data_IF_435475997260
#
_entry.id   IF_435475997260
#
_cell.length_a   1.000
_cell.length_b   1.000
_cell.length_c   1.000
_cell.angle_alpha   90.00
_cell.angle_beta   90.00
_cell.angle_gamma   90.00
#
_symmetry.space_group_name_H-M   'P 1'
#
loop_
_entity.id
_entity.type
_entity.pdbx_description
1 polymer ?
#
# COMPACT_ATOMS: atom_id res chain seq x y z
N UNK A 1 6.55 -8.17 2.73
CA UNK A 1 6.89 -7.44 1.73
C UNK A 1 8.24 -6.61 1.81
N UNK A 2 8.41 -5.86 3.46
CA UNK A 2 9.59 -5.51 4.29
C UNK A 2 10.52 -6.20 4.69
N UNK A 3 10.00 -6.99 5.75
CA UNK A 3 9.78 -7.85 6.64
C UNK A 3 10.41 -9.18 6.43
N UNK A 4 9.59 -9.70 5.16
CA UNK A 4 9.32 -11.18 4.63
C UNK A 4 9.72 -11.29 3.16
N UNK A 5 10.54 -11.79 2.79
CA UNK A 5 10.73 -12.39 1.61
C UNK A 5 9.53 -13.23 0.61
N UNK A 6 10.29 -13.60 -0.03
CA UNK A 6 8.92 -14.30 -1.34
C UNK A 6 8.81 -15.61 -0.97
N UNK A 7 9.54 -16.41 0.12
CA UNK A 7 9.36 -17.76 0.17
C UNK A 7 8.87 -17.72 1.27
N UNK A 8 8.72 -16.47 1.84
CA UNK A 8 8.08 -16.60 3.61
C UNK A 8 9.02 -16.44 4.81
N UNK A 9 10.01 -16.41 4.06
CA UNK A 9 11.37 -16.10 5.62
C UNK A 9 11.99 -14.52 6.04
N UNK A 10 11.71 -14.31 7.36
CA UNK A 10 12.29 -13.55 7.80
C UNK A 10 13.71 -12.66 6.92
N UNK A 11 13.30 -11.45 6.46
CA UNK A 11 14.39 -10.63 5.92
C UNK A 11 15.23 -10.40 6.82
N UNK A 12 16.47 -10.45 6.62
CA UNK A 12 18.21 -10.10 7.30
C UNK A 12 18.00 -8.91 8.10
N UNK A 13 18.77 -8.31 8.87
CA UNK A 13 18.74 -6.89 8.92
C UNK A 13 20.00 -6.39 8.42
N UNK A 14 20.75 -7.12 7.76
CA UNK A 14 21.73 -6.23 7.02
C UNK A 14 21.21 -5.83 5.26
N UNK A 15 19.96 -5.89 5.05
CA UNK A 15 19.65 -6.03 4.07
C UNK A 15 18.47 -4.30 4.33
N UNK A 16 18.94 -3.42 3.13
CA UNK A 16 18.31 -2.21 3.29
C UNK A 16 17.30 -2.10 2.85
N UNK A 17 16.33 -1.77 4.00
CA UNK A 17 15.00 -1.42 3.56
C UNK A 17 13.85 -0.55 3.00
N UNK A 18 12.66 -0.48 2.37
CA UNK A 18 12.68 0.51 1.32
C UNK A 18 11.88 1.28 2.72
N UNK A 19 11.82 2.70 2.22
CA UNK A 19 11.79 3.44 3.33
C UNK A 19 10.32 3.85 2.82
N UNK A 20 9.39 4.58 3.70
CA UNK A 20 8.17 5.04 4.00
C UNK A 20 8.03 5.61 2.68
N UNK A 21 8.50 7.04 2.00
CA UNK A 21 8.44 7.74 0.97
C UNK A 21 8.48 6.47 0.02
N UNK A 22 9.22 5.23 -0.36
CA UNK A 22 9.03 4.86 -1.80
C UNK A 22 7.83 3.99 -1.14
N UNK A 23 7.06 3.54 -0.22
CA UNK A 23 5.93 3.02 -0.21
C UNK A 23 4.56 4.27 -0.58
N UNK A 24 5.05 5.56 -0.31
CA UNK A 24 3.87 6.72 -0.79
C UNK A 24 3.90 6.56 -2.27
N UNK A 25 5.21 6.70 -2.63
CA UNK A 25 5.44 6.56 -4.35
C UNK A 25 4.48 5.73 -4.74
N UNK A 26 4.71 4.18 -4.68
CA UNK A 26 4.13 3.23 -4.61
C UNK A 26 2.50 3.25 -4.88
N UNK A 27 1.78 3.84 -3.97
CA UNK A 27 1.12 4.09 -3.33
C UNK A 27 -0.11 5.08 -4.94
N UNK A 28 0.92 6.27 -4.48
CA UNK A 28 0.42 7.02 -5.69
C UNK A 28 0.37 6.42 -6.92
N UNK A 29 1.28 5.67 -7.35
CA UNK A 29 1.46 5.41 -9.19
C UNK A 29 0.24 4.55 -9.61
N UNK A 30 0.19 3.52 -8.04
CA UNK A 30 -1.43 2.52 -7.99
C UNK A 30 -2.58 3.00 -8.27
N UNK A 31 -2.59 4.68 -7.05
CA UNK A 31 -4.05 5.43 -7.54
C UNK A 31 -4.28 6.11 -8.96
N UNK A 32 -3.19 6.30 -10.05
CA UNK A 32 -3.32 6.97 -10.76
C UNK A 32 -3.59 5.76 -11.56
N UNK A 33 -2.82 5.09 -11.77
CA UNK A 33 -2.62 3.61 -12.58
C UNK A 33 -4.41 3.14 -13.22
N UNK A 34 -4.98 2.75 -11.86
CA UNK A 34 -6.12 2.31 -11.72
C UNK A 34 -6.90 3.31 -11.65
N UNK A 35 -6.85 4.71 -11.28
CA UNK A 35 -7.86 5.41 -11.28
C UNK A 35 -8.05 6.28 -12.47
N UNK A 36 -7.01 6.48 -13.56
CA UNK A 36 -6.82 7.24 -14.53
C UNK A 36 -6.95 6.22 -15.72
N UNK A 37 -5.32 5.44 -16.09
CA UNK A 37 -5.53 4.23 -16.82
C UNK A 37 -6.61 3.32 -16.97
N UNK A 38 -6.73 2.76 -15.89
CA UNK A 38 -8.44 1.87 -16.02
C UNK A 38 -9.48 2.83 -15.70
N UNK A 39 -9.49 3.38 -15.52
CA UNK A 39 -10.86 4.49 -15.49
C UNK A 39 -11.77 4.20 -14.42
N UNK A 40 -11.32 3.64 -13.52
CA UNK A 40 -11.63 3.00 -12.10
C UNK A 40 -11.97 4.26 -11.11
N UNK A 41 -11.47 5.42 -11.65
CA UNK A 41 -11.75 7.12 -10.44
C UNK A 41 -11.24 6.42 -9.31
N UNK A 42 -11.84 7.36 -8.53
CA UNK A 42 -11.30 7.77 -6.75
C UNK A 42 -12.36 6.60 -5.93
N UNK A 43 -13.34 6.13 -6.73
CA UNK A 43 -14.10 5.69 -5.73
C UNK A 43 -13.56 4.09 -4.79
N UNK A 44 -13.68 4.54 -3.64
CA UNK A 44 -12.92 3.10 -2.41
C UNK A 44 -13.40 1.75 -3.12
N UNK A 45 -12.27 0.68 -2.93
CA UNK A 45 -12.60 -0.73 -3.27
C UNK A 45 -14.23 -0.91 -2.23
N UNK A 46 -14.68 -1.69 -3.23
CA UNK A 46 -16.37 -2.06 -2.66
C UNK A 46 -16.88 -2.90 -3.03
N UNK A 47 -17.52 -3.83 -2.92
CA UNK A 47 -18.38 -4.65 -3.35
C UNK A 47 -19.91 -4.10 -4.44
N UNK A 48 -19.89 -4.43 -5.35
CA UNK A 48 -21.22 -3.88 -6.12
C UNK A 48 -22.48 -5.05 -5.84
N UNK A 49 -23.74 -3.93 -4.64
CA UNK A 49 -24.73 -4.87 -4.68
C UNK A 49 -25.52 -5.29 -5.98
N UNK A 50 -25.40 -4.86 -7.01
CA UNK A 50 -25.94 -5.22 -7.94
C UNK A 50 -25.67 -6.41 -8.71
N UNK A 51 -24.16 -6.10 -8.78
CA UNK A 51 -23.33 -6.84 -9.68
C UNK A 51 -22.50 -8.19 -8.71
N UNK A 52 -22.33 -8.05 -7.46
CA UNK A 52 -21.16 -9.03 -6.84
C UNK A 52 -19.87 -8.76 -7.00
N UNK A 53 -20.28 -7.93 -7.92
CA UNK A 53 -18.44 -7.90 -8.54
C UNK A 53 -17.66 -6.71 -7.74
N UNK A 54 -15.86 -6.63 -7.38
CA UNK A 54 -15.69 -5.96 -7.00
C UNK A 54 -15.54 -4.78 -7.70
N UNK A 55 -15.74 -3.59 -7.59
CA UNK A 55 -15.49 -2.21 -8.15
C UNK A 55 -15.05 -1.32 -7.14
N UNK A 56 -14.59 0.26 -7.84
CA UNK A 56 -13.70 1.27 -7.42
C UNK A 56 -12.32 1.11 -7.43
N UNK A 57 -11.53 1.62 -7.06
CA UNK A 57 -10.00 1.74 -6.64
C UNK A 57 -8.91 0.78 -5.57
N UNK A 58 -8.86 -0.08 -5.83
CA UNK A 58 -7.83 -0.79 -4.44
C UNK A 58 -6.80 -0.06 -3.96
N UNK A 59 -5.94 1.00 -4.38
CA UNK A 59 -5.08 1.86 -3.76
C UNK A 59 -5.76 2.82 -2.77
N UNK A 60 -7.24 3.29 -3.04
CA UNK A 60 -7.95 4.16 -2.32
C UNK A 60 -8.25 3.30 -0.88
N UNK A 61 -8.80 2.15 -0.95
CA UNK A 61 -9.35 1.32 0.31
C UNK A 61 -8.89 1.64 1.15
N UNK A 62 -9.93 1.26 2.65
CA UNK A 62 -9.91 1.97 3.85
C UNK A 62 -8.86 0.99 4.20
N UNK A 63 -8.71 -0.34 3.43
CA UNK A 63 -7.58 -1.32 4.62
C UNK A 63 -6.02 -0.77 3.73
N UNK A 64 -5.80 -0.76 2.67
CA UNK A 64 -4.73 0.03 2.46
C UNK A 64 -4.04 1.51 3.46
N UNK A 65 -5.14 2.64 3.70
CA UNK A 65 -5.38 3.50 3.99
C UNK A 65 -4.78 3.39 5.73
N UNK A 66 -5.39 2.84 6.40
CA UNK A 66 -5.25 1.52 7.73
C UNK A 66 -3.66 1.36 7.79
N UNK A 67 -3.20 0.39 6.62
CA UNK A 67 -2.01 0.13 6.25
C UNK A 67 -0.93 0.78 6.28
N UNK A 68 -1.06 2.12 5.87
CA UNK A 68 -0.34 3.07 5.53
C UNK A 68 -0.15 3.97 6.40
N UNK A 69 -0.87 4.24 7.50
CA UNK A 69 -0.60 4.54 8.41
C UNK A 69 0.65 4.14 9.40
N UNK A 70 -0.26 2.06 10.18
CA UNK A 70 0.96 1.58 10.71
C UNK A 70 2.20 1.61 10.09
N UNK A 71 2.03 1.41 8.82
CA UNK A 71 3.67 1.66 8.18
C UNK A 71 4.64 3.01 8.10
N UNK A 72 3.81 4.00 8.17
CA UNK A 72 4.18 5.08 8.79
C UNK A 72 4.92 5.27 9.68
N UNK A 73 4.08 4.89 10.62
CA UNK A 73 4.72 4.82 12.62
C UNK A 73 6.16 3.86 12.63
N UNK A 74 5.59 3.06 12.13
CA UNK A 74 6.61 1.77 12.19
C UNK A 74 8.07 2.41 11.54
N UNK A 75 7.91 2.95 10.62
CA UNK A 75 9.57 3.42 9.19
C UNK A 75 9.76 4.98 9.87
N UNK A 76 9.12 6.12 10.24
CA UNK A 76 9.42 7.33 10.45
C UNK A 76 9.39 7.21 12.04
N UNK A 77 9.03 6.60 13.16
CA UNK A 77 9.54 6.76 14.18
C UNK A 77 10.86 5.66 14.50
N UNK A 78 11.48 4.99 13.88
CA UNK A 78 12.79 4.56 13.51
C UNK A 78 13.83 5.71 13.11
N UNK A 79 13.48 6.66 12.64
CA UNK A 79 13.97 7.79 11.95
C UNK A 79 14.80 8.25 13.08
N UNK A 80 13.98 8.45 14.37
CA UNK A 80 14.23 9.03 15.36
C UNK A 80 15.67 8.92 16.52
N UNK A 81 15.81 7.81 16.59
CA UNK A 81 16.60 7.28 17.16
C UNK A 81 17.84 6.73 16.87
N UNK A 82 18.70 6.94 15.37
CA UNK A 82 20.17 6.42 15.19
C UNK A 82 20.88 7.70 15.18
#
# INVERSE_FOLDING_TARGET
CDEINLNGTPKDSSVERATFTHAQKMRAAATFGFGRVHGLGMLAWHRSEVSGKMLGNPSVSETLTSYMLSLRRRKVCVSLVS
#
